data_IF_245849078429
#
_entry.id   IF_245849078429
#
_cell.length_a   1.000
_cell.length_b   1.000
_cell.length_c   1.000
_cell.angle_alpha   90.00
_cell.angle_beta   90.00
_cell.angle_gamma   90.00
#
_symmetry.space_group_name_H-M   'P 1'
#
loop_
_entity.id
_entity.type
_entity.pdbx_description
1 polymer ?
#
# COMPACT_ATOMS: atom_id res chain seq x y z
N UNK A 1 -13.78 -9.14 10.66
CA UNK A 1 -14.00 -10.35 9.76
C UNK A 1 -12.20 -9.96 9.17
N UNK A 2 -11.09 -11.03 9.51
CA UNK A 2 -10.02 -10.31 8.77
C UNK A 2 -9.45 -9.92 7.76
N UNK A 3 -8.49 -9.02 7.46
CA UNK A 3 -8.27 -8.01 6.31
C UNK A 3 -7.91 -9.06 5.02
N UNK A 4 -7.77 -10.67 4.63
CA UNK A 4 -8.28 -11.57 4.16
C UNK A 4 -9.77 -11.87 3.28
N UNK A 5 -10.53 -11.41 4.00
CA UNK A 5 -11.72 -11.70 3.61
C UNK A 5 -11.82 -10.17 2.81
N UNK A 6 -11.87 -9.31 3.46
CA UNK A 6 -11.62 -7.83 2.70
C UNK A 6 -11.30 -7.41 1.52
N UNK A 7 -10.00 -7.83 1.27
CA UNK A 7 -9.31 -8.72 0.52
C UNK A 7 -10.35 -8.83 -1.30
N UNK A 8 -10.77 -10.00 -0.15
CA UNK A 8 -11.43 -11.49 -0.93
C UNK A 8 -12.73 -10.72 -1.50
N UNK A 9 -13.25 -10.01 -0.30
CA UNK A 9 -15.02 -9.08 -0.40
C UNK A 9 -15.15 -8.14 -1.56
N UNK A 10 -13.57 -7.40 -1.58
CA UNK A 10 -13.51 -6.05 -2.87
C UNK A 10 -13.28 -7.14 -4.27
N UNK A 11 -12.15 -7.91 -4.17
CA UNK A 11 -12.08 -8.63 -5.73
C UNK A 11 -13.57 -9.20 -6.07
N UNK A 12 -14.78 -9.65 -4.97
CA UNK A 12 -15.57 -9.83 -5.67
C UNK A 12 -17.00 -8.77 -6.25
N UNK A 13 -16.49 -7.53 -6.06
CA UNK A 13 -17.42 -6.56 -6.75
C UNK A 13 -17.16 -5.48 -7.75
N UNK A 14 -17.79 -6.11 -8.64
CA UNK A 14 -17.75 -5.13 -10.48
C UNK A 14 -16.30 -5.41 -11.39
N UNK A 15 -16.31 -6.49 -12.13
CA UNK A 15 -16.11 -6.94 -13.43
C UNK A 15 -16.36 -7.97 -13.62
N UNK A 16 -17.74 -8.21 -14.33
CA UNK A 16 -17.89 -9.32 -15.47
C UNK A 16 -18.36 -11.11 -14.70
N UNK A 17 -18.61 -10.93 -13.59
CA UNK A 17 -19.71 -11.71 -12.65
C UNK A 17 -19.48 -13.50 -12.97
N UNK A 18 -17.98 -13.27 -13.08
CA UNK A 18 -16.99 -14.19 -12.23
C UNK A 18 -16.62 -14.46 -10.85
N UNK A 19 -16.63 -15.37 -10.03
CA UNK A 19 -16.39 -16.03 -8.58
C UNK A 19 -14.68 -15.97 -9.55
N UNK A 20 -14.15 -14.95 -9.24
CA UNK A 20 -12.53 -14.78 -9.19
C UNK A 20 -12.03 -15.37 -8.13
N UNK A 21 -11.05 -15.79 -7.82
CA UNK A 21 -10.23 -16.81 -7.22
C UNK A 21 -9.01 -15.57 -7.16
N UNK A 22 -8.26 -15.57 -5.45
CA UNK A 22 -7.39 -14.99 -5.12
C UNK A 22 -6.81 -14.54 -5.98
N UNK A 23 -6.28 -13.44 -6.28
CA UNK A 23 -5.48 -12.68 -7.50
C UNK A 23 -3.78 -13.20 -7.18
N UNK A 24 -3.14 -14.26 -8.06
CA UNK A 24 -2.01 -14.29 -7.99
C UNK A 24 -0.46 -13.63 -7.03
N UNK A 25 -0.62 -12.31 -6.95
CA UNK A 25 0.19 -11.79 -6.38
C UNK A 25 -0.07 -11.87 -4.96
N UNK A 26 -1.23 -11.93 -5.04
CA UNK A 26 -1.60 -12.26 -2.87
C UNK A 26 -1.10 -13.46 -2.55
N UNK A 27 -1.17 -14.58 -3.55
CA UNK A 27 -0.65 -16.10 -3.17
C UNK A 27 0.67 -16.06 -3.11
N UNK A 28 1.66 -15.08 -4.20
CA UNK A 28 2.85 -15.52 -3.63
C UNK A 28 3.29 -14.22 -2.68
N UNK A 29 3.14 -13.48 -2.07
CA UNK A 29 3.19 -12.69 -0.67
C UNK A 29 2.89 -13.85 0.37
N UNK A 30 2.22 -14.33 0.88
CA UNK A 30 1.84 -15.59 1.85
C UNK A 30 2.33 -16.66 1.37
N UNK A 31 3.49 -17.12 0.47
CA UNK A 31 4.25 -17.82 -0.08
C UNK A 31 5.56 -17.53 0.09
N UNK A 32 5.92 -15.82 0.68
CA UNK A 32 7.14 -15.60 0.46
C UNK A 32 8.09 -15.17 -1.16
N UNK A 33 7.21 -15.62 -1.56
CA UNK A 33 7.80 -15.24 -2.81
C UNK A 33 7.78 -14.11 -3.52
N UNK A 34 7.58 -13.12 -3.08
CA UNK A 34 7.36 -11.58 -3.42
C UNK A 34 7.06 -10.58 -2.06
N UNK A 35 7.31 -9.38 -1.63
CA UNK A 35 6.70 -8.94 -0.27
C UNK A 35 5.96 -7.75 -1.05
N UNK A 36 5.59 -7.21 -0.16
CA UNK A 36 4.69 -5.97 -0.05
C UNK A 36 5.19 -4.23 -0.02
N UNK A 37 5.33 -3.73 -0.61
CA UNK A 37 5.86 -2.35 -0.97
C UNK A 37 4.76 -1.13 -0.60
N UNK A 38 5.03 -0.49 0.75
CA UNK A 38 4.00 0.47 0.77
C UNK A 38 4.53 1.93 0.71
N UNK A 39 3.75 2.69 -0.29
CA UNK A 39 4.32 3.58 -0.27
C UNK A 39 3.32 5.03 0.42
N UNK A 40 4.21 5.48 1.63
CA UNK A 40 3.51 6.50 2.43
C UNK A 40 4.02 5.80 3.60
N UNK A 41 4.92 6.42 4.65
CA UNK A 41 5.12 5.41 6.03
C UNK A 41 4.75 6.93 6.97
N UNK A 42 3.60 7.24 6.81
CA UNK A 42 2.45 8.07 7.57
C UNK A 42 1.80 7.12 8.91
N UNK A 43 0.70 7.60 9.22
CA UNK A 43 0.17 6.97 10.30
C UNK A 43 -0.45 5.24 9.68
N UNK A 44 -1.27 5.75 8.63
CA UNK A 44 -1.58 4.25 8.12
C UNK A 44 -0.93 3.49 7.46
N UNK A 45 0.44 3.88 6.51
CA UNK A 45 1.20 3.12 6.02
C UNK A 45 1.97 2.08 7.06
N UNK A 46 2.29 3.30 8.09
CA UNK A 46 2.96 2.08 9.34
C UNK A 46 2.33 0.86 10.12
N UNK A 47 0.92 1.44 10.39
CA UNK A 47 -0.17 0.73 10.95
C UNK A 47 0.04 -0.55 9.92
N UNK A 48 -0.23 -0.54 8.24
CA UNK A 48 -0.25 -1.51 7.67
C UNK A 48 0.75 -2.33 7.42
N UNK A 49 2.19 -1.98 7.71
CA UNK A 49 3.15 -1.95 8.09
C UNK A 49 3.50 -3.22 8.98
N UNK A 50 2.82 -2.81 10.08
CA UNK A 50 2.95 -3.32 11.06
C UNK A 50 2.19 -4.84 11.36
N UNK A 51 1.21 -4.88 10.91
CA UNK A 51 0.37 -5.49 10.30
C UNK A 51 0.72 -6.72 9.75
N UNK A 52 1.07 -6.26 8.67
CA UNK A 52 1.66 -7.02 7.52
C UNK A 52 3.16 -8.02 7.94
N UNK A 53 3.83 -7.29 8.86
CA UNK A 53 4.76 -7.84 9.58
C UNK A 53 4.92 -8.83 10.90
N UNK A 54 3.60 -8.64 11.47
CA UNK A 54 2.81 -9.87 12.04
C UNK A 54 2.23 -10.80 11.41
N UNK A 55 2.05 -10.31 10.60
CA UNK A 55 1.70 -12.13 9.91
C UNK A 55 2.82 -12.45 9.15
N UNK A 56 4.23 -12.28 9.65
CA UNK A 56 5.36 -12.80 8.74
C UNK A 56 5.62 -12.42 6.94
N UNK A 57 5.10 -11.35 7.20
CA UNK A 57 5.20 -10.98 5.76
C UNK A 57 6.51 -9.83 4.98
N UNK A 58 7.10 -10.37 4.17
CA UNK A 58 8.32 -9.22 3.75
C UNK A 58 7.78 -7.81 3.19
N UNK A 59 7.91 -6.96 4.08
CA UNK A 59 7.79 -5.69 3.27
C UNK A 59 8.83 -4.39 3.00
N UNK A 60 8.45 -3.91 2.26
CA UNK A 60 9.30 -3.02 1.88
C UNK A 60 8.37 -1.12 2.11
N UNK A 61 9.26 -0.68 2.58
CA UNK A 61 8.70 0.94 2.98
C UNK A 61 9.11 2.54 1.76
N UNK A 62 8.37 3.05 1.31
CA UNK A 62 8.62 4.53 0.60
C UNK A 62 8.31 5.25 0.85
N UNK A 63 9.12 6.58 1.51
CA UNK A 63 8.13 7.81 1.78
C UNK A 63 9.39 8.88 1.19
N UNK A 64 8.95 10.09 0.70
CA UNK A 64 9.88 11.50 0.25
C UNK A 64 10.76 11.77 1.70
N UNK A 65 9.95 11.93 2.45
CA UNK A 65 10.77 12.25 3.93
C UNK A 65 11.80 11.75 4.29
N UNK A 66 12.78 12.24 3.45
CA UNK A 66 14.44 11.99 4.58
C UNK A 66 14.27 11.25 5.27
N UNK A 67 13.73 11.95 6.24
CA UNK A 67 14.08 12.37 7.87
C UNK A 67 13.42 11.29 8.73
N UNK A 68 11.98 11.14 7.93
CA UNK A 68 10.69 9.90 8.01
C UNK A 68 12.00 8.38 8.06
N UNK A 69 12.68 7.75 6.86
CA UNK A 69 13.29 7.42 6.58
C UNK A 69 14.84 6.75 7.11
N UNK A 70 15.47 7.97 7.69
CA UNK A 70 16.40 8.11 8.31
C UNK A 70 16.11 7.71 9.71
N UNK A 71 14.97 8.14 10.43
CA UNK A 71 14.58 7.78 11.61
C UNK A 71 14.02 6.49 11.73
N UNK A 72 13.70 5.98 11.06
CA UNK A 72 13.32 4.61 10.67
C UNK A 72 13.98 3.47 11.01
N UNK A 73 15.47 3.83 9.84
CA UNK A 73 16.60 3.32 9.46
C UNK A 73 17.35 2.83 10.96
N UNK A 74 17.62 4.59 11.82
CA UNK A 74 18.31 4.78 12.82
C UNK A 74 17.44 3.88 14.12
N UNK A 75 16.72 3.74 13.77
CA UNK A 75 15.66 3.09 14.52
C UNK A 75 15.18 3.93 16.16
N UNK A 76 15.13 5.32 16.12
CA UNK A 76 14.84 6.51 16.34
C UNK A 76 12.66 6.82 16.37
N UNK A 77 12.52 6.22 15.41
CA UNK A 77 11.00 6.79 15.21
C UNK A 77 10.14 6.56 16.23
N UNK A 78 9.28 7.26 16.78
CA UNK A 78 7.93 7.04 17.41
C UNK A 78 6.49 6.87 16.55
N UNK A 79 5.78 6.41 17.72
CA UNK A 79 4.88 5.64 16.61
C UNK A 79 3.55 6.13 18.42
N UNK A 80 2.46 6.47 17.72
CA UNK A 80 1.25 6.46 19.22
C UNK A 80 1.10 5.69 19.61
N UNK A 81 1.54 4.14 18.99
CA UNK A 81 0.71 2.93 19.70
C UNK A 81 2.20 1.71 19.02
N UNK A 82 2.45 1.66 20.85
CA UNK A 82 3.29 0.54 21.34
C UNK A 82 3.49 -0.33 20.15
N UNK A 83 2.46 -1.61 20.25
CA UNK A 83 2.66 -2.66 19.36
C UNK A 83 2.71 -2.55 18.00
N UNK A 84 2.40 -1.38 17.50
CA UNK A 84 3.01 -0.81 15.82
C UNK A 84 4.46 -0.62 15.70
N UNK A 85 4.71 0.29 17.07
CA UNK A 85 6.44 0.61 17.01
C UNK A 85 7.27 -0.87 17.47
N UNK A 86 7.12 -1.77 18.10
CA UNK A 86 7.66 -2.76 18.43
C UNK A 86 7.20 -3.83 17.00
N UNK A 87 6.21 -3.95 16.41
CA UNK A 87 6.39 -4.57 15.31
C UNK A 87 7.21 -4.11 13.80
N UNK A 88 7.34 -3.28 13.65
CA UNK A 88 8.55 -2.38 13.27
C UNK A 88 9.47 -2.50 13.24
N UNK A 89 10.34 -2.06 14.60
CA UNK A 89 11.49 -2.25 14.91
C UNK A 89 11.58 -4.05 14.86
N UNK A 90 10.88 -4.73 15.30
CA UNK A 90 11.62 -6.10 15.01
C UNK A 90 11.81 -6.71 13.71
N UNK A 91 10.86 -6.03 12.56
CA UNK A 91 10.97 -5.91 11.35
C UNK A 91 12.18 -5.33 10.84
N UNK A 92 12.82 -4.43 10.98
CA UNK A 92 13.78 -3.56 11.12
C UNK A 92 15.23 -4.73 11.38
N UNK A 93 14.95 -4.80 12.44
CA UNK A 93 16.13 -5.80 13.16
C UNK A 93 15.86 -7.42 12.20
N UNK A 94 14.95 -7.85 11.95
CA UNK A 94 15.06 -8.91 11.53
C UNK A 94 15.08 -9.28 9.76
N UNK A 95 15.26 -7.81 8.75
CA UNK A 95 15.45 -7.84 7.79
C UNK A 95 14.30 -7.75 6.89
N UNK A 96 12.81 -8.15 7.65
CA UNK A 96 11.63 -8.17 7.19
C UNK A 96 11.26 -7.06 6.72
N UNK A 97 11.08 -5.92 6.91
CA UNK A 97 11.25 -4.41 6.65
C UNK A 97 13.07 -3.88 6.12
N UNK A 98 12.33 -3.37 5.16
CA UNK A 98 13.47 -1.85 4.51
C UNK A 98 13.04 -1.05 3.56
N UNK A 99 13.56 0.17 4.08
CA UNK A 99 12.81 1.50 4.00
C UNK A 99 13.57 2.02 3.28
N UNK A 100 13.28 3.37 2.26
CA UNK A 100 13.51 4.13 1.02
C UNK A 100 13.08 5.25 0.83
N UNK A 101 13.90 6.49 0.31
CA UNK A 101 13.51 7.22 -0.26
C UNK A 101 13.18 6.85 -1.97
N UNK A 102 13.94 6.04 -2.54
CA UNK A 102 13.57 6.07 -3.77
C UNK A 102 12.30 4.97 -4.23
N UNK A 103 11.68 4.97 -4.51
CA UNK A 103 10.44 4.07 -4.85
C UNK A 103 10.55 3.11 -5.98
N UNK A 104 11.40 3.23 -6.85
CA UNK A 104 11.51 2.11 -7.63
C UNK A 104 12.58 0.73 -6.92
N UNK A 105 13.33 1.41 -5.77
CA UNK A 105 14.38 0.22 -5.18
C UNK A 105 13.88 -0.83 -5.18
N UNK A 106 12.90 -1.39 -4.30
CA UNK A 106 12.16 -2.46 -4.00
C UNK A 106 10.91 -2.79 -5.14
N UNK A 107 10.70 -2.34 -6.21
CA UNK A 107 9.53 -2.38 -7.22
C UNK A 107 10.17 -4.09 -7.87
N UNK A 108 10.92 -4.47 -7.99
CA UNK A 108 11.00 -5.60 -8.36
C UNK A 108 10.85 -6.90 -7.23
N UNK A 109 10.93 -6.45 -6.24
CA UNK A 109 10.90 -7.58 -5.37
C UNK A 109 9.49 -7.57 -4.54
N UNK A 110 8.39 -7.00 -4.73
CA UNK A 110 7.57 -6.85 -4.51
C UNK A 110 6.09 -6.92 -5.32
N UNK A 111 5.28 -7.22 -5.51
CA UNK A 111 4.15 -7.75 -6.45
C UNK A 111 3.31 -7.11 -5.91
N UNK A 112 3.02 -6.85 -4.77
CA UNK A 112 1.72 -6.33 -3.92
C UNK A 112 2.41 -4.42 -3.99
N UNK A 113 1.43 -3.42 -4.42
CA UNK A 113 2.23 -1.94 -4.38
C UNK A 113 0.75 -1.12 -3.02
N UNK A 114 1.47 -0.63 -2.55
CA UNK A 114 0.15 -0.29 -1.39
C UNK A 114 0.05 1.06 -1.21
N UNK A 115 -0.61 2.11 -1.63
CA UNK A 115 -0.77 3.51 -1.53
C UNK A 115 -1.07 4.18 -0.23
N UNK A 116 -0.70 4.63 0.68
CA UNK A 116 -1.07 5.40 1.45
C UNK A 116 -0.51 7.05 1.63
N UNK A 117 -0.77 7.32 0.76
CA UNK A 117 -0.13 8.69 0.50
C UNK A 117 -1.17 10.22 0.75
N UNK A 118 -1.19 10.94 0.76
CA UNK A 118 -2.30 12.15 1.65
C UNK A 118 -2.86 12.58 0.22
N UNK A 119 -3.83 12.43 0.58
CA UNK A 119 -4.86 13.29 -0.91
C UNK A 119 -5.91 14.18 -0.21
N UNK A 120 -5.57 15.72 -0.45
CA UNK A 120 -6.08 16.87 0.45
C UNK A 120 -7.31 17.22 -0.27
N UNK A 121 -8.62 17.56 0.08
CA UNK A 121 -9.52 18.23 -0.34
C UNK A 121 -10.16 19.45 0.01
N UNK A 122 -10.05 20.46 -0.41
CA UNK A 122 -10.42 22.10 0.24
C UNK A 122 -11.79 21.96 0.08
N UNK A 123 -12.10 21.98 1.25
CA UNK A 123 -13.87 21.68 1.74
C UNK A 123 -14.44 23.36 1.50
N UNK A 124 -13.78 24.51 0.52
CA UNK A 124 -14.30 25.49 0.43
C UNK A 124 -14.41 25.24 -0.89
N UNK A 125 -13.81 24.72 -2.04
CA UNK A 125 -13.70 25.38 -3.40
C UNK A 125 -13.69 23.80 -3.95
N UNK A 126 -14.11 22.57 -3.60
CA UNK A 126 -13.81 21.32 -3.62
C UNK A 126 -12.71 21.03 -4.35
N UNK A 127 -11.83 21.56 -4.41
CA UNK A 127 -10.81 20.88 -5.42
C UNK A 127 -9.89 19.90 -4.80
N UNK A 128 -9.36 19.15 -5.25
CA UNK A 128 -8.67 17.64 -5.02
C UNK A 128 -7.34 17.99 -5.33
N UNK A 129 -6.37 18.16 -4.57
CA UNK A 129 -5.19 17.84 -4.87
C UNK A 129 -4.19 16.02 -4.69
N UNK A 130 -4.34 15.98 -6.00
CA UNK A 130 -3.71 14.43 -6.54
C UNK A 130 -2.13 14.63 -6.52
N UNK A 131 -1.48 15.45 -6.21
CA UNK A 131 -0.31 15.91 -6.57
C UNK A 131 0.76 14.45 -5.99
N UNK A 132 0.59 14.18 -4.76
CA UNK A 132 1.38 12.75 -4.04
C UNK A 132 0.82 11.33 -5.18
N UNK A 133 -0.50 11.24 -5.04
CA UNK A 133 -0.89 10.41 -5.60
C UNK A 133 -0.41 10.21 -7.28
N UNK A 134 -0.46 10.98 -7.63
CA UNK A 134 -0.14 11.21 -9.11
C UNK A 134 1.75 10.94 -9.02
N UNK A 135 2.72 11.17 -7.87
CA UNK A 135 3.91 11.04 -7.99
C UNK A 135 4.42 9.88 -7.52
N UNK A 136 3.44 8.98 -6.60
CA UNK A 136 3.33 7.62 -6.69
C UNK A 136 2.86 6.70 -7.46
N UNK A 137 1.62 7.14 -8.33
CA UNK A 137 1.60 6.37 -9.45
C UNK A 137 2.42 6.57 -10.47
N UNK A 138 3.35 7.54 -10.84
CA UNK A 138 4.46 7.60 -11.68
C UNK A 138 5.57 6.86 -11.23
N UNK A 139 5.90 6.58 -9.89
CA UNK A 139 6.86 5.95 -9.06
C UNK A 139 6.55 3.84 -9.59
N UNK A 140 5.16 4.07 -9.18
CA UNK A 140 4.70 3.03 -9.56
C UNK A 140 4.59 2.30 -10.75
N UNK A 141 4.40 2.80 -11.67
CA UNK A 141 4.29 2.69 -13.01
C UNK A 141 5.49 2.37 -13.85
N UNK A 142 6.61 3.36 -13.13
CA UNK A 142 7.98 3.07 -13.80
C UNK A 142 8.70 1.27 -13.56
N UNK A 143 8.08 0.84 -12.59
CA UNK A 143 8.71 -0.14 -12.30
C UNK A 143 7.71 -1.22 -12.01
N UNK A 144 6.53 -1.44 -12.27
CA UNK A 144 5.26 -1.95 -12.72
C UNK A 144 5.19 -3.06 -13.38
N UNK A 145 4.59 -4.27 -13.22
CA UNK A 145 5.14 -5.46 -13.84
C UNK A 145 4.01 -6.27 -14.02
N UNK A 146 3.64 -6.80 -15.54
CA UNK A 146 2.76 -8.02 -15.43
C UNK A 146 2.54 -8.70 -14.49
N UNK A 147 1.13 -8.73 -13.79
CA UNK A 147 0.27 -9.63 -12.37
C UNK A 147 1.01 -9.07 -11.19
N UNK A 148 1.49 -7.70 -10.96
CA UNK A 148 1.41 -7.15 -10.27
C UNK A 148 -0.20 -6.69 -9.58
N UNK A 149 -0.42 -6.54 -8.16
CA UNK A 149 -1.23 -5.75 -7.48
C UNK A 149 -0.49 -4.21 -6.90
N UNK A 150 -1.92 -3.32 -7.30
CA UNK A 150 -1.79 -2.05 -6.67
C UNK A 150 -3.25 -1.85 -6.08
N UNK A 151 -2.56 -1.06 -4.82
CA UNK A 151 -4.08 -1.06 -3.73
C UNK A 151 -4.06 0.37 -3.58
N UNK A 152 -4.61 1.10 -3.82
CA UNK A 152 -5.40 2.34 -2.73
C UNK A 152 -5.85 2.15 -1.50
N UNK A 153 -5.39 2.52 -0.65
CA UNK A 153 -5.94 3.10 0.46
C UNK A 153 -6.28 3.98 1.01
N UNK A 154 -5.12 5.27 0.33
CA UNK A 154 -5.92 6.57 0.33
C UNK A 154 -7.15 6.68 0.51
N UNK A 155 -7.99 7.23 1.52
CA UNK A 155 -8.97 7.82 1.49
C UNK A 155 -9.01 9.01 0.30
N UNK A 156 -10.26 8.95 -0.75
CA UNK A 156 -10.22 9.22 -2.00
C UNK A 156 -11.52 9.57 -2.26
N UNK A 157 -11.86 10.69 -2.82
CA UNK A 157 -12.95 10.98 -3.42
C UNK A 157 -13.46 9.79 -4.69
N UNK A 158 -15.11 9.55 -4.96
CA UNK A 158 -15.21 8.72 -6.13
C UNK A 158 -14.46 8.91 -7.47
N UNK A 159 -14.05 7.75 -8.41
CA UNK A 159 -13.17 8.25 -9.34
C UNK A 159 -11.97 8.45 -9.38
N UNK A 160 -11.33 8.58 -8.28
CA UNK A 160 -10.02 8.45 -7.84
C UNK A 160 -9.20 7.31 -8.57
N UNK A 161 -9.36 6.11 -8.47
CA UNK A 161 -9.00 4.81 -9.16
C UNK A 161 -9.00 4.75 -10.42
N UNK A 162 -9.92 5.15 -10.64
CA UNK A 162 -10.70 5.05 -12.20
C UNK A 162 -10.07 6.18 -13.11
N UNK A 163 -10.39 7.17 -12.65
CA UNK A 163 -9.98 8.88 -13.89
C UNK A 163 -8.66 9.15 -13.02
N UNK A 164 -7.75 8.83 -12.06
CA UNK A 164 -6.67 9.55 -12.51
C UNK A 164 -5.51 8.62 -11.44
N UNK A 165 -5.54 7.95 -10.62
CA UNK A 165 -4.45 6.76 -10.52
C UNK A 165 -4.43 5.63 -11.97
N UNK A 166 -5.32 4.90 -12.37
CA UNK A 166 -5.49 4.19 -13.10
C UNK A 166 -4.58 4.74 -14.82
N UNK A 167 -5.23 5.82 -15.24
CA UNK A 167 -4.59 6.33 -16.35
C UNK A 167 -2.77 7.21 -16.46
N UNK A 168 -2.44 7.24 -14.74
CA UNK A 168 -0.98 7.36 -14.81
C UNK A 168 -0.47 6.27 -14.77
N UNK A 169 -0.68 4.98 -14.21
CA UNK A 169 -0.11 3.96 -13.64
C UNK A 169 0.21 3.36 -15.61
N UNK A 170 -1.26 3.24 -16.21
CA UNK A 170 -1.23 2.84 -17.68
C UNK A 170 -0.41 3.61 -18.35
N UNK A 171 -0.12 4.43 -18.75
CA UNK A 171 0.66 5.51 -19.47
C UNK A 171 2.05 5.68 -19.13
N UNK A 172 2.83 5.52 -17.80
CA UNK A 172 3.98 5.29 -17.46
C UNK A 172 4.34 4.18 -17.96
N UNK A 173 4.09 2.90 -17.31
CA UNK A 173 4.04 1.55 -17.13
C UNK A 173 3.82 0.70 -19.12
N UNK A 174 2.84 1.13 -19.53
CA UNK A 174 2.30 0.70 -21.08
C UNK A 174 1.43 -0.35 -20.91
N UNK A 175 1.17 -0.89 -19.42
CA UNK A 175 0.16 -1.91 -18.75
C UNK A 175 -1.19 -1.36 -18.79
N UNK A 176 -2.00 -2.70 -18.86
CA UNK A 176 -3.41 -2.24 -18.91
C UNK A 176 -3.91 -2.94 -17.20
N UNK A 177 -4.92 -2.17 -17.11
CA UNK A 177 -5.26 -2.15 -16.01
C UNK A 177 -6.42 -3.20 -15.62
N UNK A 178 -6.64 -4.28 -15.55
CA UNK A 178 -7.32 -5.02 -15.20
C UNK A 178 -7.33 -6.75 -16.05
N UNK A 179 -6.27 -5.94 -17.35
CA UNK A 179 -5.23 -7.06 -18.16
C UNK A 179 -4.08 -7.60 -17.53
N UNK A 180 -3.31 -6.48 -18.03
CA UNK A 180 -1.36 -6.75 -17.44
C UNK A 180 -1.71 -7.08 -15.71
N UNK A 181 -2.92 -6.33 -14.94
CA UNK A 181 -2.09 -5.88 -13.84
C UNK A 181 -3.14 -5.57 -13.08
N UNK A 182 -3.39 -5.98 -11.34
CA UNK A 182 -4.39 -6.02 -11.22
C UNK A 182 -4.71 -4.22 -10.70
N UNK A 183 -5.64 -4.05 -10.23
CA UNK A 183 -5.66 -2.53 -9.31
C UNK A 183 -6.95 -2.73 -8.95
N UNK A 184 -7.02 -2.10 -7.53
CA UNK A 184 -8.09 -2.35 -6.18
C UNK A 184 -7.88 -0.95 -6.09
N UNK A 185 -8.94 -0.45 -5.02
CA UNK A 185 -9.07 0.31 -4.11
C UNK A 185 -9.81 -0.17 -2.72
N UNK A 186 -8.93 0.14 -1.59
CA UNK A 186 -9.31 -0.72 -0.03
C UNK A 186 -9.18 0.68 1.05
N UNK A 187 -10.10 1.34 1.15
CA UNK A 187 -9.72 2.56 1.76
C UNK A 187 -9.43 1.88 3.26
N UNK A 188 -8.44 2.12 3.99
CA UNK A 188 -7.77 1.65 5.08
C UNK A 188 -9.25 2.49 6.36
N UNK A 189 -10.17 1.67 7.23
CA UNK A 189 -10.36 2.86 8.12
C UNK A 189 -10.56 2.26 9.98
N UNK A 190 -9.20 3.21 10.14
CA UNK A 190 -8.33 2.40 11.59
C UNK A 190 -8.56 4.24 12.59
N UNK A 191 -9.05 3.80 13.51
CA UNK A 191 -8.62 5.01 14.52
C UNK A 191 -7.29 4.72 15.35
N UNK A 192 -7.09 6.04 15.73
CA UNK A 192 -5.74 6.60 16.58
C UNK A 192 -5.80 5.89 18.12
N UNK A 193 -4.89 4.92 17.92
CA UNK A 193 -4.92 4.41 19.03
C UNK A 193 -5.74 3.05 19.26
N UNK A 194 -5.41 1.99 17.85
CA UNK A 194 -6.37 0.99 18.18
C UNK A 194 -6.09 0.69 16.34
N UNK A 195 -5.15 0.81 15.82
CA UNK A 195 -4.80 0.71 14.45
C UNK A 195 -4.76 -0.87 14.02
N UNK A 196 -3.90 -1.55 15.00
CA UNK A 196 -3.40 -2.94 14.73
C UNK A 196 -4.80 -3.67 15.16
N UNK A 197 -5.86 -3.43 16.23
CA UNK A 197 -7.00 -4.13 16.49
C UNK A 197 -7.87 -4.00 15.16
N UNK A 198 -7.58 -2.81 14.81
CA UNK A 198 -9.04 -2.41 13.68
C UNK A 198 -8.64 -3.22 12.24
N UNK A 199 -7.47 -3.33 11.81
CA UNK A 199 -6.58 -4.34 10.64
C UNK A 199 -7.09 -5.72 10.74
N UNK A 200 -6.26 -6.18 12.31
CA UNK A 200 -6.02 -7.89 12.10
C UNK A 200 -7.75 -8.76 12.63
N UNK A 201 -8.49 -7.78 12.84
CA UNK A 201 -9.67 -8.45 13.94
C UNK A 201 -10.76 -8.06 13.22
N UNK A 202 -11.00 -6.84 12.76
CA UNK A 202 -12.66 -6.00 11.73
C UNK A 202 -12.01 -6.45 10.90
#
# INVERSE_FOLDING_TARGET
>A
MNWMTRIYMFVMTLVSGHVMSVPDPVIKVFKGECGVLVYGLGYVGLALTAAYLRKGLRVYGVDKNSHKVNALTSRSFKFVEKNVEEAVYRGLEEGMLRVTTEGLEFSDKACVKVITVPIHLDWLTKEVDYTSLIEVGESIGKGLRENDLVILESSAPPGTTEEVLKPVLERVSGLLAGEDFYLAYSPERIYVGHSLEDIEVN
#
